data_IF_322234197416
#
_entry.id   IF_322234197416
#
_cell.length_a   1.000
_cell.length_b   1.000
_cell.length_c   1.000
_cell.angle_alpha   90.00
_cell.angle_beta   90.00
_cell.angle_gamma   90.00
#
_symmetry.space_group_name_H-M   'P 1'
#
loop_
_entity.id
_entity.type
_entity.pdbx_description
1 polymer ?
#
# COMPACT_ATOMS: atom_id res chain seq x y z
N UNK A 1 -11.33 -9.82 2.73
CA UNK A 1 -10.34 -10.66 1.69
C UNK A 1 -8.85 -10.21 1.81
N UNK A 2 -9.22 -8.68 1.60
CA UNK A 2 -7.97 -7.51 2.34
C UNK A 2 -7.36 -8.13 3.73
N UNK A 3 -7.60 -8.31 4.32
CA UNK A 3 -6.93 -8.45 5.80
C UNK A 3 -6.45 -10.04 5.66
N UNK A 4 -7.14 -11.22 5.21
CA UNK A 4 -7.03 -12.62 5.25
C UNK A 4 -5.91 -12.92 4.86
N UNK A 5 -5.29 -11.77 3.16
CA UNK A 5 -4.34 -11.99 2.41
C UNK A 5 -3.10 -11.37 3.38
N UNK A 6 -3.47 -10.17 3.96
CA UNK A 6 -2.18 -9.39 4.70
C UNK A 6 -1.65 -10.08 5.86
N UNK A 7 -2.83 -10.65 6.25
CA UNK A 7 -2.20 -10.95 7.50
C UNK A 7 -0.94 -12.02 7.72
N UNK A 8 -0.56 -13.28 6.87
CA UNK A 8 0.57 -13.86 7.06
C UNK A 8 1.67 -13.36 6.93
N UNK A 9 2.17 -11.68 6.18
CA UNK A 9 3.39 -11.60 5.95
C UNK A 9 3.27 -10.77 7.47
N UNK A 10 2.60 -10.49 8.31
CA UNK A 10 2.80 -9.66 9.73
C UNK A 10 2.92 -10.47 10.42
N UNK A 11 3.08 -11.76 10.56
CA UNK A 11 3.25 -12.89 11.42
C UNK A 11 4.52 -13.28 11.78
N UNK A 12 5.89 -12.79 11.34
CA UNK A 12 7.56 -12.95 10.86
C UNK A 12 7.67 -11.90 11.93
N UNK A 13 6.80 -10.65 12.06
CA UNK A 13 7.42 -9.45 12.35
C UNK A 13 7.76 -8.49 11.04
N UNK A 14 8.13 -7.45 11.48
CA UNK A 14 8.96 -5.88 10.55
C UNK A 14 7.54 -4.91 10.81
N UNK A 15 7.92 -3.85 9.63
CA UNK A 15 7.09 -2.98 9.82
C UNK A 15 5.97 -2.99 8.86
N UNK A 16 4.77 -3.24 9.21
CA UNK A 16 3.67 -2.50 7.73
C UNK A 16 3.22 -1.22 7.28
N UNK A 17 3.63 -1.23 6.41
CA UNK A 17 2.99 0.46 5.81
C UNK A 17 1.50 0.40 5.22
N UNK A 18 0.82 1.19 5.58
CA UNK A 18 -0.65 1.45 5.41
C UNK A 18 -0.73 3.21 4.56
N UNK A 19 -0.25 2.94 3.29
CA UNK A 19 -0.22 3.92 2.90
C UNK A 19 -1.87 4.75 2.30
N UNK A 20 -2.29 6.15 2.60
CA UNK A 20 -3.68 6.21 2.05
C UNK A 20 -4.46 5.06 3.51
N UNK A 21 -3.90 5.23 5.03
CA UNK A 21 -4.96 4.53 5.64
C UNK A 21 -6.42 5.06 6.09
N UNK A 22 -6.40 6.43 5.45
CA UNK A 22 -7.99 6.47 5.63
C UNK A 22 -8.37 6.36 7.78
N UNK A 23 -9.47 5.83 7.90
CA UNK A 23 -10.14 5.36 9.36
C UNK A 23 -9.07 4.83 9.53
N UNK A 24 -8.54 4.04 8.80
CA UNK A 24 -7.68 3.04 9.88
C UNK A 24 -8.06 1.56 9.58
N UNK A 25 -8.76 1.38 9.11
CA UNK A 25 -9.74 0.02 9.12
C UNK A 25 -9.31 -1.54 8.64
N UNK A 26 -7.93 -1.01 7.57
CA UNK A 26 -6.81 -2.15 7.38
C UNK A 26 -6.19 -2.08 8.61
N UNK A 27 -5.32 -1.11 8.63
CA UNK A 27 -4.43 -1.69 10.13
C UNK A 27 -4.76 -1.99 11.15
N UNK A 28 -6.21 -1.27 11.89
CA UNK A 28 -6.93 -1.87 12.57
C UNK A 28 -7.32 -3.58 13.37
N UNK A 29 -7.84 -3.62 11.66
CA UNK A 29 -7.92 -4.82 11.57
C UNK A 29 -7.24 -6.17 11.37
N UNK A 30 -5.84 -5.65 11.15
CA UNK A 30 -4.46 -6.47 11.04
C UNK A 30 -3.75 -6.89 12.63
N UNK A 31 -4.38 -5.36 13.54
CA UNK A 31 -3.72 -5.88 14.86
C UNK A 31 -4.38 -6.80 15.45
N UNK A 32 -3.60 -7.77 15.89
CA UNK A 32 -4.36 -9.39 16.61
C UNK A 32 -3.31 -9.62 17.64
N UNK A 33 -3.45 -10.76 18.30
CA UNK A 33 -2.57 -11.57 19.14
C UNK A 33 -1.30 -11.98 18.26
N UNK A 34 -1.51 -12.12 17.14
CA UNK A 34 -0.39 -13.14 16.42
C UNK A 34 0.71 -11.70 15.78
N UNK A 35 -0.19 -10.69 15.46
CA UNK A 35 0.91 -9.67 15.29
C UNK A 35 1.48 -8.48 16.21
N UNK A 36 0.87 -8.68 17.35
CA UNK A 36 1.42 -7.48 18.46
C UNK A 36 2.50 -7.10 18.86
N UNK A 37 3.43 -8.39 18.66
CA UNK A 37 4.49 -8.29 19.51
C UNK A 37 5.89 -8.39 18.71
N UNK A 38 5.00 -8.46 17.36
CA UNK A 38 6.54 -8.44 16.12
C UNK A 38 6.47 -7.35 15.41
N UNK A 39 5.48 -6.48 15.32
CA UNK A 39 4.93 -5.72 14.07
C UNK A 39 4.77 -4.28 14.29
N UNK A 40 5.68 -3.47 13.39
CA UNK A 40 5.43 -2.06 13.92
C UNK A 40 4.43 -1.45 12.79
N UNK A 41 3.25 -1.40 13.14
CA UNK A 41 2.28 -0.17 11.55
C UNK A 41 2.92 1.02 11.69
N UNK A 42 2.50 1.42 10.19
CA UNK A 42 2.53 2.62 10.46
C UNK A 42 1.60 3.29 9.36
N UNK A 43 0.77 4.20 9.41
CA UNK A 43 -0.57 4.89 9.18
C UNK A 43 -0.44 5.61 8.20
N UNK A 44 0.06 5.69 7.08
CA UNK A 44 0.32 7.38 6.70
C UNK A 44 -0.65 7.71 5.77
N UNK A 45 -1.54 8.90 6.15
CA UNK A 45 -2.69 9.45 5.62
C UNK A 45 -2.57 11.01 5.70
N UNK A 46 -3.27 11.73 4.24
CA UNK A 46 -3.11 13.22 3.78
C UNK A 46 -4.09 13.83 4.57
N UNK A 47 -5.20 13.23 4.66
CA UNK A 47 -6.41 13.93 5.08
C UNK A 47 -6.38 14.71 6.58
N UNK A 48 -5.94 15.47 6.94
CA UNK A 48 -6.11 16.41 8.05
C UNK A 48 -7.28 15.77 9.26
N UNK A 49 -8.08 15.75 8.39
CA UNK A 49 -9.47 15.77 8.91
C UNK A 49 -9.57 14.25 9.63
N UNK A 50 -9.08 13.06 8.97
CA UNK A 50 -8.79 11.91 9.59
C UNK A 50 -7.79 11.40 10.48
N UNK A 51 -6.95 12.54 10.89
CA UNK A 51 -5.57 12.41 11.58
C UNK A 51 -6.01 12.28 13.06
N UNK A 52 -7.35 13.07 13.13
CA UNK A 52 -7.33 12.82 15.00
C UNK A 52 -8.21 11.72 15.04
N UNK A 53 -9.10 10.98 13.97
CA UNK A 53 -9.67 10.07 14.13
C UNK A 53 -8.83 8.47 14.37
N UNK A 54 -7.45 8.90 13.46
CA UNK A 54 -7.16 7.40 13.70
C UNK A 54 -6.01 7.22 15.03
N UNK A 55 -5.42 8.34 15.20
CA UNK A 55 -5.34 9.06 17.28
C UNK A 55 -6.15 8.57 18.51
N UNK A 56 -7.41 8.81 18.02
CA UNK A 56 -8.52 8.53 18.76
C UNK A 56 -8.77 7.09 18.49
N UNK A 57 -8.72 6.33 17.52
CA UNK A 57 -9.04 5.34 17.63
C UNK A 57 -7.94 4.08 18.09
N UNK A 58 -6.62 4.53 17.94
CA UNK A 58 -5.19 3.87 18.14
C UNK A 58 -5.49 3.84 19.66
N UNK A 59 -5.66 4.50 20.45
CA UNK A 59 -5.89 4.71 22.06
C UNK A 59 -6.59 3.46 22.21
N UNK A 60 -7.41 2.59 21.50
CA UNK A 60 -7.98 1.50 21.95
C UNK A 60 -6.94 -0.38 21.77
N UNK A 61 -5.68 0.13 21.16
CA UNK A 61 -5.01 -0.65 20.98
C UNK A 61 -3.32 -0.29 21.02
N UNK A 62 -3.30 0.38 22.32
CA UNK A 62 -2.59 0.61 23.22
C UNK A 62 -0.99 -0.56 23.73
N UNK A 63 -1.74 -1.73 22.94
CA UNK A 63 -0.41 -2.87 23.02
C UNK A 63 0.52 -3.41 21.58
N UNK A 64 -0.05 -1.87 20.33
CA UNK A 64 0.39 -2.57 19.75
C UNK A 64 1.20 -1.11 19.24
N UNK A 65 2.50 -1.32 18.62
CA UNK A 65 3.17 0.15 18.12
C UNK A 65 2.69 0.78 16.67
N UNK A 66 1.98 1.36 16.87
CA UNK A 66 1.25 2.16 16.01
C UNK A 66 1.81 3.58 15.58
N UNK A 67 2.35 3.86 14.94
CA UNK A 67 3.17 5.16 14.11
C UNK A 67 1.79 6.08 13.10
N UNK A 68 1.44 6.74 13.43
CA UNK A 68 0.34 7.61 12.96
C UNK A 68 1.48 9.06 12.19
N UNK A 69 1.36 8.81 10.36
CA UNK A 69 1.72 10.13 10.09
C UNK A 69 1.49 10.90 8.92
N UNK A 70 1.16 12.00 9.41
CA UNK A 70 0.57 12.98 8.47
C UNK A 70 0.97 13.18 7.58
N UNK A 71 0.73 13.28 6.03
CA UNK A 71 1.80 13.58 4.95
C UNK A 71 1.00 13.00 3.65
N UNK A 72 1.43 13.60 2.35
CA UNK A 72 0.56 13.11 0.90
C UNK A 72 2.31 11.96 0.95
N UNK A 73 2.31 10.28 0.53
CA UNK A 73 3.37 9.92 0.25
C UNK A 73 3.75 10.46 -1.14
N UNK A 74 4.96 11.22 -1.98
CA UNK A 74 5.42 10.88 -3.31
C UNK A 74 6.08 11.00 -3.51
N UNK A 75 7.05 10.77 -4.78
CA UNK A 75 8.54 10.29 -5.75
C UNK A 75 9.58 11.54 -4.99
N UNK A 76 9.07 12.95 -4.61
CA UNK A 76 9.86 13.60 -3.74
C UNK A 76 9.60 14.15 -2.76
N UNK A 77 10.15 15.23 -2.12
CA UNK A 77 9.54 15.71 -0.70
C UNK A 77 8.82 17.31 -1.63
N UNK A 78 8.26 17.81 -0.88
CA UNK A 78 7.62 19.06 -1.18
C UNK A 78 6.13 18.96 -0.98
N UNK A 79 5.16 20.01 -1.81
CA UNK A 79 3.62 20.30 -1.36
C UNK A 79 2.53 19.65 -2.15
N UNK A 80 1.50 19.09 -1.69
CA UNK A 80 0.70 17.91 -2.96
C UNK A 80 -0.31 19.33 -2.26
N UNK A 81 -1.51 19.61 -3.25
CA UNK A 81 -2.99 19.70 -2.42
C UNK A 81 -3.81 18.69 -2.95
N UNK A 82 -4.45 18.38 -1.64
CA UNK A 82 -5.45 17.68 -1.35
C UNK A 82 -7.52 17.85 -2.10
N UNK A 83 -8.09 17.44 -2.55
CA UNK A 83 -9.23 17.18 -3.00
C UNK A 83 -9.73 16.73 -1.65
N UNK A 84 -10.29 17.13 -0.73
CA UNK A 84 -11.62 16.39 0.15
C UNK A 84 -12.70 16.28 -0.27
N UNK A 85 -13.28 15.53 -0.22
CA UNK A 85 -14.81 15.36 -0.36
C UNK A 85 -15.28 15.33 1.03
N UNK A 86 -16.56 16.24 1.44
CA UNK A 86 -17.07 16.19 2.79
C UNK A 86 -17.85 15.00 2.38
N UNK A 87 -18.76 14.39 1.84
CA UNK A 87 -19.57 13.08 1.43
C UNK A 87 -18.87 11.90 1.76
N UNK A 88 -17.63 11.50 1.07
CA UNK A 88 -17.11 10.67 1.25
C UNK A 88 -15.88 10.73 1.45
N UNK A 89 -15.27 10.49 2.51
CA UNK A 89 -13.81 10.81 3.35
C UNK A 89 -13.05 9.85 2.73
N UNK A 90 -13.22 8.23 2.21
CA UNK A 90 -12.35 7.58 1.45
C UNK A 90 -11.92 8.12 -0.03
N UNK A 91 -12.73 9.46 -0.57
CA UNK A 91 -12.28 9.44 -1.92
C UNK A 91 -11.64 10.78 -1.60
N UNK A 92 -10.44 11.33 -1.01
CA UNK A 92 -10.02 12.22 -1.06
C UNK A 92 -8.56 12.05 -1.87
N UNK A 93 -8.19 12.68 -3.15
CA UNK A 93 -7.00 12.87 -3.84
C UNK A 93 -6.38 13.80 -3.87
N UNK A 94 -4.95 13.96 -5.10
CA UNK A 94 -4.22 14.90 -4.97
C UNK A 94 -4.67 15.35 -6.66
N UNK A 95 -4.69 16.72 -6.71
CA UNK A 95 -5.32 17.64 -7.71
C UNK A 95 -4.65 18.85 -7.35
N UNK A 96 -4.31 19.59 -8.80
CA UNK A 96 -4.08 20.64 -8.54
C UNK A 96 -5.70 21.83 -7.79
N UNK A 97 -6.74 21.55 -7.86
CA UNK A 97 -7.94 22.12 -7.17
C UNK A 97 -8.53 21.83 -5.88
N UNK A 98 -7.64 21.21 -5.16
CA UNK A 98 -7.21 20.72 -4.03
C UNK A 98 -7.51 22.24 -3.48
N UNK A 99 -7.91 22.17 -2.04
CA UNK A 99 -8.61 23.08 -0.92
C UNK A 99 -7.35 22.78 0.21
N UNK A 100 -6.96 21.68 0.10
CA UNK A 100 -5.81 21.27 1.79
C UNK A 100 -4.60 21.50 1.08
N UNK A 101 -3.43 22.21 1.47
CA UNK A 101 -2.17 21.66 1.49
C UNK A 101 -0.97 21.28 1.97
N UNK A 102 -0.77 19.77 1.73
CA UNK A 102 0.00 18.87 2.47
C UNK A 102 1.60 18.26 2.02
N UNK A 103 2.27 18.58 3.15
CA UNK A 103 3.21 18.15 2.86
C UNK A 103 4.06 16.64 2.28
N UNK A 104 4.45 16.65 1.16
CA UNK A 104 5.15 15.29 0.69
C UNK A 104 5.94 15.04 1.48
N UNK A 105 5.75 13.24 1.73
CA UNK A 105 7.14 12.52 2.40
C UNK A 105 7.43 11.59 0.95
N UNK A 106 8.77 11.46 1.40
CA UNK A 106 9.15 10.34 0.27
C UNK A 106 9.65 8.91 1.16
N UNK A 107 9.29 8.17 0.92
CA UNK A 107 9.37 6.43 1.67
C UNK A 107 10.50 6.44 1.56
N UNK A 108 11.48 6.26 0.99
CA UNK A 108 12.77 5.89 1.19
C UNK A 108 13.24 7.09 2.41
N UNK A 109 13.10 7.94 2.26
CA UNK A 109 13.60 9.06 3.44
C UNK A 109 13.05 8.34 5.01
N UNK A 110 11.59 8.02 5.01
CA UNK A 110 11.48 8.00 5.58
C UNK A 110 11.87 6.48 6.46
N UNK A 111 12.05 5.48 5.53
CA UNK A 111 12.72 4.07 5.61
C UNK A 111 13.99 4.34 6.39
N UNK A 112 14.68 5.18 5.47
CA UNK A 112 16.07 5.18 6.37
C UNK A 112 16.04 6.10 7.18
N UNK A 113 15.34 7.33 7.65
CA UNK A 113 15.11 8.17 8.88
C UNK A 113 14.84 7.12 10.21
N UNK A 114 14.02 6.20 10.00
CA UNK A 114 13.37 5.31 11.11
C UNK A 114 14.19 4.02 11.19
N UNK A 115 15.36 3.71 10.01
CA UNK A 115 15.87 2.47 10.24
C UNK A 115 15.19 0.88 9.97
N UNK A 116 14.44 0.90 9.05
CA UNK A 116 13.76 0.46 8.84
C UNK A 116 14.27 -0.66 7.79
N UNK A 117 14.57 -2.32 8.34
CA UNK A 117 15.18 -2.79 7.03
C UNK A 117 14.78 -3.74 6.60
N UNK A 118 13.37 -3.72 7.04
CA UNK A 118 12.55 -5.44 6.49
C UNK A 118 10.63 -4.33 6.34
N UNK A 119 10.24 -4.52 5.38
CA UNK A 119 8.72 -4.17 5.18
C UNK A 119 8.25 -5.59 4.73
N UNK A 120 7.43 -6.72 5.31
CA UNK A 120 6.93 -7.91 4.96
C UNK A 120 5.57 -6.97 4.12
N UNK A 121 5.46 -5.96 4.40
CA UNK A 121 4.14 -5.42 3.50
C UNK A 121 3.64 -4.01 3.47
N UNK A 122 3.33 -3.77 1.97
CA UNK A 122 3.05 -2.21 2.23
C UNK A 122 1.59 -2.21 1.32
N UNK A 123 0.51 -1.51 2.34
CA UNK A 123 -0.67 -1.58 0.92
C UNK A 123 -0.90 -0.05 0.70
N UNK A 124 -0.97 -0.01 -0.46
CA UNK A 124 -0.98 1.28 -1.13
C UNK A 124 -2.21 1.51 -1.88
N UNK A 125 -3.42 2.63 -1.55
CA UNK A 125 -4.75 2.83 -2.09
C UNK A 125 -4.58 4.47 -1.53
N UNK A 126 -4.32 5.62 -2.60
CA UNK A 126 -4.25 6.92 -2.74
C UNK A 126 -4.84 7.56 -4.04
N UNK A 127 -5.97 6.73 -4.71
CA UNK A 127 -6.83 7.52 -5.30
C UNK A 127 -6.04 8.21 -6.56
N UNK A 128 -5.57 7.29 -7.05
CA UNK A 128 -4.81 7.58 -8.41
C UNK A 128 -2.89 8.06 -8.34
N UNK A 129 -2.61 7.81 -7.14
CA UNK A 129 -1.40 8.41 -6.72
C UNK A 129 0.40 7.70 -6.72
N UNK A 130 -0.41 6.11 -6.56
CA UNK A 130 0.20 4.81 -6.84
C UNK A 130 1.58 4.67 -7.06
N UNK A 131 1.68 5.53 -8.29
CA UNK A 131 2.69 5.30 -8.96
C UNK A 131 3.79 6.21 -7.99
N UNK A 132 3.54 7.48 -7.99
CA UNK A 132 3.99 8.53 -7.60
C UNK A 132 4.57 7.60 -5.70
N UNK A 133 3.80 7.21 -5.29
CA UNK A 133 4.33 6.44 -3.64
C UNK A 133 5.54 5.16 -3.86
N UNK A 134 4.99 4.37 -5.29
CA UNK A 134 5.99 3.65 -5.65
C UNK A 134 7.40 4.39 -6.05
N UNK A 135 7.82 5.34 -6.87
CA UNK A 135 8.64 5.96 -7.32
C UNK A 135 9.19 6.64 -6.29
N UNK A 136 8.85 6.96 -4.76
CA UNK A 136 9.01 7.45 -3.47
C UNK A 136 9.49 6.14 -2.95
N UNK A 137 9.59 5.18 -2.86
CA UNK A 137 10.11 3.80 -2.50
C UNK A 137 11.28 2.91 -3.00
N UNK A 138 11.19 3.58 -4.54
CA UNK A 138 12.12 3.03 -5.48
C UNK A 138 13.40 2.49 -4.94
N UNK A 139 14.09 2.76 -4.31
CA UNK A 139 15.14 2.50 -3.60
C UNK A 139 15.33 1.09 -2.45
N UNK A 140 14.36 1.49 -1.68
CA UNK A 140 13.90 0.20 -0.85
C UNK A 140 13.11 -0.80 -1.19
N UNK A 141 12.49 -0.95 -2.70
CA UNK A 141 11.78 -2.03 -3.67
C UNK A 141 13.09 -2.80 -4.42
N UNK A 142 13.96 -1.99 -4.80
CA UNK A 142 14.94 -2.55 -5.37
C UNK A 142 16.38 -3.30 -5.08
N UNK A 143 16.06 -2.64 -3.67
CA UNK A 143 17.39 -3.38 -2.57
C UNK A 143 16.57 -4.94 -1.72
N UNK A 144 15.30 -5.16 -2.19
CA UNK A 144 14.43 -6.17 -1.11
C UNK A 144 13.93 -5.67 -0.07
N UNK A 145 13.97 -4.85 0.83
CA UNK A 145 13.35 -4.19 1.71
C UNK A 145 11.82 -4.73 1.72
N UNK A 146 11.19 -3.97 1.04
CA UNK A 146 10.10 -4.33 0.85
C UNK A 146 9.78 -5.77 -0.10
N UNK A 147 9.16 -6.85 1.28
CA UNK A 147 8.73 -7.90 0.25
C UNK A 147 7.51 -8.42 -0.47
N UNK A 148 6.67 -7.20 -0.29
CA UNK A 148 5.26 -7.73 -0.55
C UNK A 148 4.40 -5.98 -0.94
N UNK A 149 3.85 -6.40 -2.01
CA UNK A 149 2.74 -4.68 -2.02
C UNK A 149 1.49 -5.18 -2.39
N UNK A 150 0.60 -4.65 -1.24
CA UNK A 150 -1.07 -4.75 -2.48
C UNK A 150 -1.14 -2.89 -2.33
N UNK A 151 -1.79 -3.16 -3.84
CA UNK A 151 -2.31 -2.01 -4.47
C UNK A 151 -3.35 -1.91 -5.04
N UNK A 152 -4.49 -0.79 -4.78
CA UNK A 152 -5.87 -0.76 -5.78
C UNK A 152 -5.21 -0.04 -7.04
N UNK A 153 -5.42 -0.40 -7.79
CA UNK A 153 -5.96 -0.14 -9.44
C UNK A 153 -6.77 0.40 -9.61
N UNK A 154 -7.16 1.74 -10.22
CA UNK A 154 -8.05 2.52 -10.47
C UNK A 154 -7.74 3.14 -11.50
N UNK A 155 -8.40 2.37 -12.92
CA UNK A 155 -7.79 3.50 -14.17
C UNK A 155 -8.72 4.89 -14.45
N UNK A 156 -9.95 5.06 -13.46
CA UNK A 156 -9.97 6.47 -13.95
C UNK A 156 -9.30 7.23 -13.28
N UNK A 157 -8.87 7.03 -11.83
CA UNK A 157 -8.05 7.69 -10.87
C UNK A 157 -6.55 8.05 -11.60
N UNK A 158 -5.79 6.98 -11.62
CA UNK A 158 -4.67 6.99 -12.62
C UNK A 158 -4.91 8.00 -14.36
N UNK A 159 -5.76 7.63 -14.61
CA UNK A 159 -5.71 8.37 -15.84
C UNK A 159 -5.90 10.07 -15.63
N UNK A 160 -6.12 10.62 -14.42
CA UNK A 160 -5.74 12.33 -13.42
C UNK A 160 -4.80 12.56 -13.01
N UNK A 161 -4.06 11.93 -12.94
CA UNK A 161 -2.28 11.81 -12.88
C UNK A 161 -1.30 11.60 -13.82
N UNK A 162 -1.87 11.50 -14.77
CA UNK A 162 -1.66 11.16 -16.61
C UNK A 162 -0.98 9.86 -16.64
N UNK A 163 -1.38 8.73 -15.63
CA UNK A 163 -0.93 7.41 -15.93
C UNK A 163 -1.79 6.61 -16.24
N UNK A 164 -1.24 5.21 -16.38
CA UNK A 164 -2.31 3.89 -16.70
C UNK A 164 -1.65 2.90 -15.98
N UNK A 165 -2.67 1.73 -15.88
CA UNK A 165 -2.12 0.55 -14.85
C UNK A 165 -0.55 0.19 -15.63
N UNK A 166 -0.56 -0.25 -16.75
CA UNK A 166 0.83 -0.26 -17.42
C UNK A 166 1.87 0.25 -16.92
N UNK A 167 1.63 1.30 -16.69
CA UNK A 167 3.31 2.26 -15.93
C UNK A 167 3.24 1.51 -14.62
N UNK A 168 2.24 1.22 -13.73
CA UNK A 168 2.55 0.59 -12.67
C UNK A 168 3.24 -0.62 -12.54
N UNK A 169 2.73 -1.61 -13.76
CA UNK A 169 2.95 -2.95 -14.05
C UNK A 169 4.61 -3.28 -15.06
N UNK A 170 4.65 -2.24 -15.49
CA UNK A 170 6.52 -1.76 -15.66
C UNK A 170 7.30 -1.27 -14.34
N UNK A 171 6.77 -0.51 -13.38
CA UNK A 171 7.51 0.02 -12.59
C UNK A 171 7.64 -1.32 -12.08
N UNK A 172 6.85 -2.26 -11.36
CA UNK A 172 6.70 -3.66 -10.59
C UNK A 172 7.46 -3.96 -10.99
N UNK A 173 7.72 -4.22 -12.78
CA UNK A 173 8.47 -5.76 -13.19
C UNK A 173 10.49 -4.93 -13.06
N UNK A 174 10.71 -3.31 -13.34
CA UNK A 174 11.46 -3.08 -13.47
C UNK A 174 12.37 -3.07 -11.98
N UNK A 175 11.90 -3.19 -10.77
CA UNK A 175 12.24 -3.03 -9.27
C UNK A 175 12.06 -4.54 -8.94
N UNK A 176 12.06 -5.50 -9.70
CA UNK A 176 12.10 -6.55 -9.65
C UNK A 176 10.78 -7.40 -8.77
N UNK A 177 9.91 -7.35 -9.22
CA UNK A 177 8.00 -7.94 -8.54
C UNK A 177 7.42 -8.45 -9.75
N UNK A 178 6.84 -9.16 -9.48
CA UNK A 178 6.00 -10.23 -9.84
C UNK A 178 4.48 -10.09 -9.20
N UNK A 179 3.76 -9.54 -10.32
CA UNK A 179 2.29 -9.27 -9.93
C UNK A 179 1.34 -10.23 -10.49
N UNK A 180 -0.23 -10.27 -9.00
CA UNK A 180 -1.03 -11.00 -9.35
C UNK A 180 -2.47 -10.49 -8.83
N UNK A 181 -3.26 -10.82 -9.07
CA UNK A 181 -5.01 -11.54 -8.36
C UNK A 181 -4.61 -11.84 -7.86
N UNK A 182 -5.20 -11.37 -6.59
CA UNK A 182 -5.56 -12.10 -5.35
C UNK A 182 -7.40 -12.45 -5.00
N UNK A 183 -8.27 -11.82 -5.39
CA UNK A 183 -9.49 -12.14 -5.58
C UNK A 183 -9.72 -13.29 -6.84
N UNK A 184 -10.64 -13.72 -6.66
CA UNK A 184 -11.04 -14.71 -6.90
C UNK A 184 -12.24 -14.79 -8.08
N UNK A 185 -12.65 -13.75 -7.84
CA UNK A 185 -14.00 -13.04 -8.47
C UNK A 185 -13.88 -12.05 -9.72
N UNK A 186 -11.91 -11.53 -9.37
CA UNK A 186 -11.70 -10.33 -10.25
C UNK A 186 -11.68 -10.91 -11.97
N UNK A 187 -12.49 -10.16 -12.34
CA UNK A 187 -12.78 -10.56 -14.11
C UNK A 187 -11.90 -10.13 -14.69
N UNK A 188 -10.28 -9.53 -14.44
CA UNK A 188 -9.34 -9.39 -15.25
C UNK A 188 -8.24 -10.41 -14.79
N UNK A 189 -8.53 -11.77 -13.95
CA UNK A 189 -7.74 -12.66 -13.51
C UNK A 189 -7.54 -14.18 -14.64
N UNK A 190 -6.28 -14.06 -14.75
CA UNK A 190 -6.44 -15.17 -15.82
C UNK A 190 -7.01 -16.44 -14.96
N UNK A 191 -7.13 -17.60 -16.05
CA UNK A 191 -8.35 -18.69 -15.47
C UNK A 191 -6.83 -19.83 -14.73
N UNK A 192 -5.99 -19.53 -14.48
CA UNK A 192 -4.27 -20.43 -14.10
C UNK A 192 -4.08 -19.70 -12.76
N UNK A 193 -4.45 -20.37 -11.60
CA UNK A 193 -3.83 -20.00 -10.46
C UNK A 193 -2.32 -20.66 -10.03
N UNK A 194 -1.24 -19.57 -9.22
CA UNK A 194 -0.19 -19.64 -8.52
C UNK A 194 -0.56 -20.07 -7.35
N UNK A 195 0.30 -20.54 -6.51
CA UNK A 195 0.55 -20.84 -5.01
C UNK A 195 1.58 -20.01 -4.40
N UNK A 196 1.55 -19.32 -3.81
CA UNK A 196 2.54 -18.55 -3.03
C UNK A 196 2.61 -18.97 -1.47
N UNK A 197 3.54 -19.38 -0.86
CA UNK A 197 4.23 -19.43 0.95
C UNK A 197 4.38 -18.35 0.82
N UNK A 198 3.63 -17.82 1.88
CA UNK A 198 4.12 -17.23 2.85
C UNK A 198 3.76 -17.06 4.73
N UNK A 199 4.82 -17.50 5.13
CA UNK A 199 5.45 -17.72 6.57
C UNK A 199 4.44 -18.81 7.33
N UNK A 200 4.14 -20.10 5.80
CA UNK A 200 3.43 -21.23 6.15
C UNK A 200 1.97 -21.42 5.74
N UNK A 201 1.78 -20.22 5.03
CA UNK A 201 0.63 -19.68 4.75
C UNK A 201 0.73 -19.90 2.89
N UNK A 202 0.39 -20.84 2.19
CA UNK A 202 -0.74 -21.09 0.98
C UNK A 202 -1.31 -19.92 0.65
N UNK A 203 -0.97 -18.79 -0.16
CA UNK A 203 -1.86 -17.82 -1.04
C UNK A 203 -2.23 -18.43 -2.29
N UNK A 204 -3.68 -18.78 -2.86
CA UNK A 204 -3.94 -18.74 -3.90
C UNK A 204 -4.02 -17.82 -4.64
N UNK A 205 -3.50 -17.17 -5.87
CA UNK A 205 -3.03 -15.81 -6.74
C UNK A 205 -3.47 -16.33 -8.20
N UNK A 206 -3.44 -14.95 -8.92
CA UNK A 206 -3.86 -15.28 -10.48
C UNK A 206 -2.69 -14.35 -11.26
N UNK A 207 -1.62 -14.60 -12.20
CA UNK A 207 -1.25 -13.87 -12.64
C UNK A 207 -1.17 -12.97 -13.27
N UNK A 208 -1.02 -11.65 -13.52
CA UNK A 208 -1.41 -10.89 -14.44
C UNK A 208 -0.63 -10.75 -15.82
N UNK A 209 -1.62 -11.44 -16.76
CA UNK A 209 -1.10 -11.63 -18.23
C UNK A 209 -1.06 -10.63 -18.80
N UNK A 210 -1.57 -9.25 -18.30
CA UNK A 210 -1.86 -8.13 -19.48
C UNK A 210 -2.10 -6.58 -18.75
N UNK A 211 -1.05 -5.84 -19.20
CA UNK A 211 -1.37 -4.62 -18.87
C UNK A 211 -2.46 -4.00 -18.69
N UNK A 212 -3.36 -4.48 -19.43
CA UNK A 212 -5.11 -4.06 -19.20
C UNK A 212 -5.45 -3.96 -18.20
N UNK A 213 -6.36 -3.40 -17.65
CA UNK A 213 -7.84 -3.48 -16.29
C UNK A 213 -8.58 -2.63 -16.44
N UNK A 214 -9.88 -3.42 -16.75
CA UNK A 214 -10.76 -2.95 -16.69
C UNK A 214 -11.48 -2.79 -15.50
N UNK A 215 -11.90 -1.67 -14.84
CA UNK A 215 -12.50 -1.12 -13.58
C UNK A 215 -11.43 -1.05 -13.03
N UNK A 216 -11.87 -0.90 -11.44
CA UNK A 216 -10.97 -1.07 -9.96
C UNK A 216 -10.85 -2.39 -9.71
N UNK A 217 -9.64 -2.60 -8.91
CA UNK A 217 -8.97 -3.87 -8.87
C UNK A 217 -8.42 -3.48 -8.20
N UNK A 218 -7.66 -5.00 -7.21
CA UNK A 218 -6.63 -5.22 -6.13
C UNK A 218 -5.86 -6.12 -6.88
N UNK A 219 -4.51 -5.77 -6.58
CA UNK A 219 -2.97 -6.41 -7.19
C UNK A 219 -2.37 -6.75 -5.43
N UNK A 220 -1.80 -7.81 -5.81
CA UNK A 220 -0.24 -8.00 -4.75
C UNK A 220 0.71 -8.28 -6.14
N UNK A 221 1.76 -7.59 -5.46
CA UNK A 221 2.85 -7.79 -5.93
C UNK A 221 4.38 -8.14 -5.16
N UNK A 222 4.59 -9.42 -5.32
CA UNK A 222 6.07 -9.94 -4.79
C UNK A 222 7.15 -9.80 -5.45
N UNK A 223 8.16 -9.33 -4.39
CA UNK A 223 9.42 -9.37 -4.94
C UNK A 223 9.98 -10.41 -4.57
N UNK A 224 10.86 -10.66 -6.15
CA UNK A 224 11.56 -12.60 -6.70
C UNK A 224 12.47 -12.56 -5.53
N UNK A 225 13.04 -11.81 -4.76
CA UNK A 225 13.90 -12.63 -3.95
C UNK A 225 13.60 -12.79 -2.46
N UNK A 226 12.44 -12.43 -1.93
CA UNK A 226 11.64 -13.22 -1.25
C UNK A 226 11.12 -14.52 -1.35
N UNK A 227 10.44 -14.69 -2.62
CA UNK A 227 9.25 -15.49 -2.89
C UNK A 227 9.37 -16.20 -4.34
N UNK A 228 10.16 -16.48 -4.63
CA UNK A 228 10.68 -17.09 -5.91
C UNK A 228 12.32 -17.81 -6.11
N UNK A 229 12.61 -18.22 -5.68
CA UNK A 229 14.32 -18.35 -4.91
C UNK A 229 14.29 -20.36 -5.65
#
# INVERSE_FOLDING_TARGET
>A
ELLQIAKPFLTSGGHYLDIGANCGMTSFGLCTPQTQEHCTFHLFEANPDLIPILHETAQHYESFDLRIVHGCIASKPGTSRLCRRIEHTGAAYVGEEGDVAVNNLCLDDYIAENKIERIPLAKIDIEGFELHALRGMRDSMEKGRVEAVILEIAPPWLNRQGHRPADIFEFLADTGYRCFFFRSDDPNRSSESARVEVHGTVLHVYPVEHAHIEGQTDVIAFHESAYFQ
#
